data_IF_437007700162
#
_entry.id   IF_437007700162
#
_cell.length_a   1.000
_cell.length_b   1.000
_cell.length_c   1.000
_cell.angle_alpha   90.00
_cell.angle_beta   90.00
_cell.angle_gamma   90.00
#
_symmetry.space_group_name_H-M   'P 1'
#
loop_
_entity.id
_entity.type
_entity.pdbx_description
1 polymer ?
2 polymer ?
3 water ?
#
# COMPACT_ATOMS: atom_id res chain seq x y z
N UNK A 4 7.19 -1.11 10.31
CA UNK A 4 8.44 -0.66 9.73
C UNK A 4 9.35 -1.85 9.40
N UNK A 5 8.78 -2.81 8.69
CA UNK A 5 9.47 -3.98 8.18
C UNK A 5 10.34 -3.59 6.97
N UNK A 6 11.27 -4.47 6.61
CA UNK A 6 12.05 -4.28 5.39
C UNK A 6 11.21 -4.65 4.18
N UNK A 7 10.97 -3.69 3.30
CA UNK A 7 10.26 -3.95 2.07
C UNK A 7 11.18 -4.62 1.06
N UNK A 8 10.66 -5.60 0.32
CA UNK A 8 11.40 -6.21 -0.78
C UNK A 8 10.49 -6.32 -1.99
N UNK A 9 11.12 -6.39 -3.15
CA UNK A 9 10.37 -6.46 -4.39
C UNK A 9 9.63 -7.79 -4.49
N UNK A 10 8.54 -7.77 -5.26
CA UNK A 10 7.82 -9.00 -5.55
C UNK A 10 8.73 -10.11 -6.06
N UNK A 11 9.58 -9.79 -7.05
CA UNK A 11 10.38 -10.86 -7.65
C UNK A 11 11.42 -11.36 -6.66
N UNK A 12 11.95 -10.47 -5.81
CA UNK A 12 12.88 -10.87 -4.77
C UNK A 12 12.23 -11.81 -3.76
N UNK A 13 10.95 -11.58 -3.45
CA UNK A 13 10.25 -12.46 -2.52
C UNK A 13 10.01 -13.84 -3.13
N UNK A 14 9.81 -13.90 -4.45
CA UNK A 14 9.56 -15.18 -5.09
C UNK A 14 10.82 -16.02 -5.21
N UNK A 15 12.01 -15.42 -5.08
CA UNK A 15 13.24 -16.19 -4.96
C UNK A 15 13.42 -16.78 -3.57
N UNK A 16 12.68 -16.28 -2.59
CA UNK A 16 12.60 -16.90 -1.27
C UNK A 16 11.55 -18.01 -1.36
N UNK A 17 11.99 -19.26 -1.29
CA UNK A 17 11.08 -20.38 -1.37
C UNK A 17 11.03 -21.18 -0.09
N UNK A 18 11.57 -22.39 -0.14
CA UNK A 18 11.50 -23.31 1.01
C UNK A 18 12.02 -22.75 2.31
N UNK A 19 13.10 -21.98 2.29
CA UNK A 19 13.56 -21.35 3.51
C UNK A 19 12.55 -20.43 4.16
N UNK A 20 11.57 -19.96 3.40
CA UNK A 20 10.68 -18.89 3.85
C UNK A 20 9.23 -19.32 3.82
N UNK A 21 8.51 -19.00 4.90
CA UNK A 21 7.06 -19.07 4.84
C UNK A 21 6.53 -17.78 4.23
N UNK A 22 5.35 -17.87 3.63
CA UNK A 22 4.69 -16.74 2.99
C UNK A 22 3.33 -16.56 3.63
N UNK A 23 2.96 -15.31 3.89
CA UNK A 23 1.62 -14.95 4.31
C UNK A 23 1.05 -13.95 3.34
N UNK A 24 -0.27 -13.97 3.21
CA UNK A 24 -1.00 -13.07 2.34
C UNK A 24 -2.17 -12.52 3.14
N UNK A 25 -2.29 -11.20 3.19
CA UNK A 25 -3.39 -10.56 3.90
C UNK A 25 -4.03 -9.51 3.00
N UNK A 26 -5.30 -9.21 3.30
CA UNK A 26 -6.12 -8.32 2.51
C UNK A 26 -6.49 -7.10 3.35
N UNK A 27 -6.21 -5.92 2.82
CA UNK A 27 -6.67 -4.67 3.41
C UNK A 27 -7.82 -4.13 2.59
N UNK A 28 -9.04 -4.31 3.09
CA UNK A 28 -10.24 -3.82 2.42
C UNK A 28 -10.64 -2.50 3.04
N UNK A 29 -10.83 -1.49 2.20
CA UNK A 29 -11.12 -0.16 2.73
C UNK A 29 -12.06 0.56 1.79
N UNK A 30 -12.68 1.63 2.31
CA UNK A 30 -13.66 2.40 1.56
C UNK A 30 -13.58 3.85 1.99
N UNK A 31 -13.75 4.77 1.04
CA UNK A 31 -14.00 6.15 1.38
C UNK A 31 -15.28 6.24 2.21
N UNK A 32 -15.24 7.01 3.29
CA UNK A 32 -16.40 7.13 4.19
C UNK A 32 -16.79 8.60 4.33
N UNK A 33 -17.83 9.06 3.63
CA UNK A 33 -18.25 10.46 3.73
C UNK A 33 -18.94 10.81 5.04
N UNK A 34 -19.27 9.82 5.86
CA UNK A 34 -20.03 10.10 7.06
C UNK A 34 -19.22 10.86 8.09
N UNK A 35 -19.95 11.36 9.09
CA UNK A 35 -19.36 12.03 10.23
C UNK A 35 -19.83 11.37 11.52
N UNK A 36 -18.87 11.03 12.39
CA UNK A 36 -19.22 10.50 13.69
C UNK A 36 -19.88 11.59 14.52
N UNK A 37 -21.01 11.26 15.15
CA UNK A 37 -21.79 12.18 15.98
C UNK A 37 -22.24 13.39 15.19
N UNK A 38 -22.28 13.28 13.87
CA UNK A 38 -22.53 14.42 13.01
C UNK A 38 -21.42 15.46 12.98
N UNK A 39 -20.25 15.14 13.53
CA UNK A 39 -19.23 16.17 13.77
C UNK A 39 -17.83 15.81 13.29
N UNK A 40 -17.48 14.53 13.28
CA UNK A 40 -16.09 14.13 13.09
C UNK A 40 -15.99 13.38 11.76
N UNK A 41 -15.35 13.95 10.74
CA UNK A 41 -15.23 13.24 9.47
C UNK A 41 -14.54 11.90 9.65
N UNK A 42 -15.12 10.85 9.07
CA UNK A 42 -14.52 9.54 9.21
C UNK A 42 -13.51 9.23 8.13
N UNK A 43 -13.65 9.85 6.95
CA UNK A 43 -12.65 9.83 5.88
C UNK A 43 -12.59 8.48 5.20
N UNK A 44 -12.10 7.45 5.89
CA UNK A 44 -12.02 6.10 5.33
C UNK A 44 -12.39 5.09 6.40
N UNK A 45 -12.90 3.94 5.98
CA UNK A 45 -13.11 2.81 6.87
C UNK A 45 -12.25 1.63 6.39
N UNK A 46 -11.49 1.03 7.31
CA UNK A 46 -10.64 -0.12 7.03
C UNK A 46 -11.14 -1.30 7.86
N UNK A 47 -11.18 -2.49 7.25
CA UNK A 47 -11.60 -3.70 7.96
C UNK A 47 -10.39 -4.43 8.53
N UNK A 48 -10.49 -4.78 9.81
CA UNK A 48 -9.59 -5.76 10.42
C UNK A 48 -10.44 -6.80 11.16
N UNK A 49 -9.81 -7.72 11.88
CA UNK A 49 -10.56 -8.77 12.53
C UNK A 49 -9.88 -9.19 13.83
N UNK A 50 -10.68 -9.62 14.78
CA UNK A 50 -10.20 -10.35 15.94
C UNK A 50 -9.94 -11.80 15.54
N UNK A 51 -8.70 -12.26 15.69
CA UNK A 51 -8.31 -13.63 15.35
C UNK A 51 -8.53 -14.56 16.54
N UNK A 52 -8.57 -15.87 16.25
CA UNK A 52 -8.71 -16.88 17.29
C UNK A 52 -7.68 -16.76 18.41
N UNK A 53 -6.53 -16.13 18.16
CA UNK A 53 -5.51 -16.01 19.21
C UNK A 53 -5.63 -14.72 20.01
N UNK A 54 -6.77 -14.01 19.91
CA UNK A 54 -6.97 -12.80 20.69
C UNK A 54 -6.25 -11.56 20.19
N UNK A 55 -5.67 -11.60 18.99
CA UNK A 55 -4.98 -10.46 18.40
C UNK A 55 -5.78 -9.86 17.25
N UNK A 56 -5.63 -8.56 17.05
CA UNK A 56 -6.18 -7.95 15.86
C UNK A 56 -5.25 -8.18 14.65
N UNK A 57 -5.85 -8.54 13.52
CA UNK A 57 -5.09 -8.68 12.30
C UNK A 57 -5.91 -8.42 11.05
N UNK A 58 -5.36 -8.75 9.89
CA UNK A 58 -6.09 -8.63 8.65
C UNK A 58 -6.65 -9.98 8.24
N UNK A 59 -7.75 -10.00 7.48
CA UNK A 59 -8.14 -11.24 6.81
C UNK A 59 -6.97 -11.82 6.03
N UNK A 60 -6.78 -13.14 6.13
CA UNK A 60 -5.73 -13.77 5.37
C UNK A 60 -5.06 -14.84 6.20
N UNK A 61 -3.86 -15.24 5.76
CA UNK A 61 -3.14 -16.27 6.48
C UNK A 61 -1.92 -16.70 5.70
N UNK A 62 -1.36 -17.83 6.13
CA UNK A 62 -0.14 -18.33 5.52
C UNK A 62 -0.49 -19.12 4.26
N UNK A 63 0.31 -18.94 3.21
CA UNK A 63 0.05 -19.57 1.91
C UNK A 63 1.22 -20.50 1.59
N UNK A 64 0.95 -21.81 1.54
CA UNK A 64 1.99 -22.79 1.23
C UNK A 64 2.19 -22.82 -0.28
N UNK A 65 3.35 -22.37 -0.75
CA UNK A 65 3.59 -22.30 -2.18
C UNK A 65 3.76 -23.67 -2.81
N UNK A 66 4.01 -24.73 -2.02
CA UNK A 66 3.96 -26.07 -2.56
C UNK A 66 2.59 -26.36 -3.19
N UNK A 67 1.53 -25.78 -2.64
CA UNK A 67 0.17 -26.09 -3.08
C UNK A 67 -0.54 -24.95 -3.77
N UNK A 68 -0.13 -23.70 -3.56
CA UNK A 68 -0.93 -22.54 -3.95
C UNK A 68 -0.09 -21.47 -4.63
N UNK A 69 -0.71 -20.77 -5.57
CA UNK A 69 -0.25 -19.42 -5.88
C UNK A 69 -0.61 -18.48 -4.74
N UNK A 70 0.08 -17.35 -4.64
CA UNK A 70 -0.23 -16.40 -3.58
C UNK A 70 -1.68 -15.94 -3.68
N UNK A 71 -2.14 -15.64 -4.90
CA UNK A 71 -3.52 -15.20 -5.14
C UNK A 71 -4.53 -16.24 -4.66
N UNK A 72 -4.40 -17.48 -5.19
CA UNK A 72 -5.36 -18.54 -4.90
C UNK A 72 -5.33 -18.90 -3.42
N UNK A 73 -4.14 -18.97 -2.83
CA UNK A 73 -4.05 -19.26 -1.42
C UNK A 73 -4.69 -18.16 -0.57
N UNK A 74 -4.49 -16.91 -0.96
CA UNK A 74 -5.16 -15.82 -0.24
C UNK A 74 -6.67 -15.97 -0.35
N UNK A 75 -7.18 -16.24 -1.56
CA UNK A 75 -8.62 -16.30 -1.73
C UNK A 75 -9.22 -17.51 -1.04
N UNK A 76 -8.45 -18.59 -0.90
CA UNK A 76 -8.86 -19.71 -0.06
C UNK A 76 -9.21 -19.23 1.35
N UNK A 77 -8.32 -18.45 1.96
CA UNK A 77 -8.53 -18.04 3.34
C UNK A 77 -9.62 -16.99 3.41
N UNK A 78 -9.65 -16.08 2.43
CA UNK A 78 -10.74 -15.10 2.40
C UNK A 78 -12.09 -15.79 2.24
N UNK A 79 -12.13 -16.87 1.44
CA UNK A 79 -13.38 -17.60 1.29
C UNK A 79 -13.88 -18.16 2.61
N UNK A 80 -12.96 -18.62 3.46
CA UNK A 80 -13.34 -19.22 4.74
C UNK A 80 -13.82 -18.17 5.75
N UNK A 81 -13.16 -17.01 5.79
CA UNK A 81 -13.38 -16.03 6.84
C UNK A 81 -14.25 -14.84 6.45
N UNK A 82 -14.34 -14.55 5.17
CA UNK A 82 -15.19 -13.48 4.65
C UNK A 82 -16.28 -14.00 3.74
N UNK A 83 -15.99 -15.03 2.94
CA UNK A 83 -17.01 -15.79 2.27
C UNK A 83 -17.70 -15.17 1.06
N UNK A 84 -17.06 -14.26 0.34
CA UNK A 84 -17.81 -13.57 -0.70
C UNK A 84 -16.95 -12.92 -1.78
N UNK A 85 -15.77 -12.44 -1.43
CA UNK A 85 -14.97 -11.61 -2.34
C UNK A 85 -13.67 -12.32 -2.69
N UNK A 86 -13.14 -11.98 -3.86
CA UNK A 86 -11.89 -12.56 -4.34
C UNK A 86 -10.99 -11.46 -4.87
N UNK A 87 -9.72 -11.53 -4.52
CA UNK A 87 -8.73 -10.54 -4.92
C UNK A 87 -7.82 -11.13 -5.98
N UNK A 88 -7.18 -10.25 -6.75
CA UNK A 88 -6.25 -10.67 -7.78
C UNK A 88 -4.93 -9.94 -7.59
N UNK A 89 -3.98 -10.23 -8.49
CA UNK A 89 -2.70 -9.54 -8.44
C UNK A 89 -2.84 -8.06 -8.72
N UNK A 90 -3.98 -7.65 -9.31
CA UNK A 90 -4.31 -6.23 -9.45
C UNK A 90 -4.33 -5.52 -8.10
N UNK A 91 -4.68 -6.24 -7.05
CA UNK A 91 -4.75 -5.65 -5.72
C UNK A 91 -3.44 -5.73 -4.95
N UNK A 92 -2.43 -6.42 -5.50
CA UNK A 92 -1.18 -6.61 -4.77
C UNK A 92 -0.50 -5.28 -4.49
N UNK A 93 -0.04 -5.09 -3.25
CA UNK A 93 0.54 -3.82 -2.84
C UNK A 93 2.00 -3.93 -2.41
N UNK A 94 2.34 -4.87 -1.52
CA UNK A 94 3.69 -4.86 -0.96
C UNK A 94 4.10 -6.25 -0.49
N UNK A 95 5.42 -6.42 -0.33
CA UNK A 95 6.02 -7.55 0.33
C UNK A 95 7.01 -7.05 1.37
N UNK A 96 6.98 -7.64 2.57
CA UNK A 96 7.88 -7.27 3.65
C UNK A 96 8.46 -8.52 4.31
N UNK A 97 9.71 -8.40 4.74
CA UNK A 97 10.36 -9.41 5.58
C UNK A 97 10.03 -9.18 7.05
N UNK A 98 9.84 -10.26 7.79
CA UNK A 98 9.61 -10.14 9.23
C UNK A 98 10.89 -10.31 10.03
N UNK A 101 11.29 -15.52 15.48
CA UNK A 101 10.42 -16.69 15.61
C UNK A 101 10.29 -17.48 14.31
N UNK A 102 10.32 -16.78 13.17
CA UNK A 102 10.13 -17.44 11.89
C UNK A 102 10.63 -16.55 10.77
N UNK A 103 10.96 -17.18 9.64
CA UNK A 103 11.35 -16.48 8.43
C UNK A 103 10.11 -16.36 7.54
N UNK A 104 9.45 -15.19 7.56
CA UNK A 104 8.17 -15.02 6.85
C UNK A 104 8.23 -13.80 5.94
N UNK A 105 7.89 -14.00 4.67
CA UNK A 105 7.62 -12.90 3.75
C UNK A 105 6.12 -12.64 3.78
N UNK A 106 5.73 -11.43 4.19
CA UNK A 106 4.34 -11.05 4.34
C UNK A 106 3.90 -10.21 3.16
N UNK A 107 2.94 -10.70 2.38
CA UNK A 107 2.43 -10.02 1.21
C UNK A 107 1.12 -9.33 1.58
N UNK A 108 0.99 -8.08 1.16
CA UNK A 108 -0.23 -7.31 1.42
C UNK A 108 -0.94 -7.03 0.11
N UNK A 109 -2.21 -7.44 0.04
CA UNK A 109 -3.13 -7.01 -1.01
C UNK A 109 -4.11 -6.00 -0.42
N UNK A 110 -4.55 -5.06 -1.25
CA UNK A 110 -5.41 -3.99 -0.74
C UNK A 110 -6.38 -3.61 -1.84
N UNK A 111 -7.64 -3.38 -1.47
CA UNK A 111 -8.63 -2.99 -2.48
C UNK A 111 -9.58 -1.95 -1.90
N UNK A 112 -9.79 -0.90 -2.67
CA UNK A 112 -10.80 0.08 -2.31
C UNK A 112 -12.16 -0.44 -2.73
N UNK A 113 -13.08 -0.52 -1.78
CA UNK A 113 -14.46 -0.88 -2.07
C UNK A 113 -15.33 0.36 -1.88
N UNK A 114 -16.57 0.29 -2.36
CA UNK A 114 -17.56 1.26 -1.89
C UNK A 114 -17.91 0.93 -0.45
N UNK A 115 -18.49 1.92 0.23
CA UNK A 115 -18.86 1.73 1.63
C UNK A 115 -19.89 0.63 1.80
N UNK A 116 -20.84 0.51 0.85
CA UNK A 116 -21.84 -0.55 0.96
C UNK A 116 -21.26 -1.91 0.60
N UNK A 117 -20.31 -1.94 -0.33
CA UNK A 117 -19.57 -3.17 -0.59
C UNK A 117 -18.82 -3.63 0.65
N UNK A 118 -18.20 -2.69 1.37
CA UNK A 118 -17.55 -3.04 2.64
C UNK A 118 -18.56 -3.59 3.63
N UNK A 119 -19.74 -2.97 3.72
CA UNK A 119 -20.80 -3.50 4.58
C UNK A 119 -21.24 -4.89 4.12
N UNK A 120 -21.29 -5.13 2.81
CA UNK A 120 -21.65 -6.47 2.34
C UNK A 120 -20.63 -7.51 2.78
N UNK A 121 -19.35 -7.12 2.81
CA UNK A 121 -18.32 -8.03 3.30
C UNK A 121 -18.56 -8.37 4.77
N UNK A 122 -18.90 -7.37 5.57
CA UNK A 122 -19.21 -7.59 6.99
C UNK A 122 -20.41 -8.51 7.15
N UNK A 123 -21.44 -8.31 6.33
CA UNK A 123 -22.60 -9.20 6.41
C UNK A 123 -22.24 -10.62 6.01
N UNK A 124 -21.42 -10.80 4.97
CA UNK A 124 -21.08 -12.17 4.63
C UNK A 124 -20.14 -12.79 5.66
N UNK A 125 -19.27 -11.98 6.30
CA UNK A 125 -18.34 -12.51 7.29
C UNK A 125 -19.07 -13.16 8.48
N UNK A 126 -20.16 -12.55 8.96
CA UNK A 126 -20.88 -13.10 10.11
C UNK A 126 -21.59 -14.40 9.77
N UNK A 127 -21.70 -14.74 8.48
CA UNK A 127 -22.17 -16.05 8.05
C UNK A 127 -21.05 -16.96 7.56
N UNK A 128 -19.80 -16.63 7.81
CA UNK A 128 -18.74 -17.38 7.14
C UNK A 128 -18.47 -18.69 7.87
N UNK A 129 -17.67 -19.55 7.21
CA UNK A 129 -17.29 -20.86 7.76
C UNK A 129 -16.42 -20.72 9.01
N UNK A 130 -15.53 -19.73 9.02
CA UNK A 130 -14.63 -19.55 10.15
C UNK A 130 -15.18 -18.61 11.23
N UNK A 131 -16.34 -18.00 11.03
CA UNK A 131 -16.84 -17.07 12.03
C UNK A 131 -17.16 -17.79 13.33
N UNK A 132 -16.68 -17.24 14.46
CA UNK A 132 -16.82 -17.89 15.73
C UNK A 132 -15.81 -18.97 16.03
N UNK A 133 -14.93 -19.31 15.08
CA UNK A 133 -13.86 -20.28 15.33
C UNK A 133 -12.52 -19.64 15.05
N UNK A 134 -12.09 -19.63 13.80
CA UNK A 134 -10.79 -19.04 13.48
C UNK A 134 -10.86 -17.52 13.43
N UNK A 135 -12.02 -16.94 13.11
CA UNK A 135 -12.23 -15.49 13.08
C UNK A 135 -13.31 -15.16 14.10
N UNK A 136 -13.02 -14.21 14.99
CA UNK A 136 -13.94 -13.94 16.10
C UNK A 136 -14.68 -12.63 15.93
N UNK A 137 -14.54 -11.97 14.78
CA UNK A 137 -15.37 -10.83 14.47
C UNK A 137 -14.54 -9.80 13.71
N UNK A 138 -15.18 -9.12 12.77
CA UNK A 138 -14.55 -7.99 12.10
C UNK A 138 -14.77 -6.70 12.90
N UNK A 139 -13.84 -5.77 12.73
CA UNK A 139 -13.96 -4.43 13.30
C UNK A 139 -13.51 -3.43 12.24
N UNK A 140 -14.09 -2.24 12.29
CA UNK A 140 -13.62 -1.14 11.47
C UNK A 140 -12.55 -0.37 12.23
N UNK A 141 -11.52 0.07 11.51
CA UNK A 141 -10.51 0.95 12.08
C UNK A 141 -11.03 2.38 12.10
N UNK A 142 -11.14 3.02 13.27
CA UNK A 142 -11.46 4.46 13.27
C UNK A 142 -10.19 5.25 12.95
N UNK A 143 -10.26 6.07 11.91
CA UNK A 143 -9.08 6.79 11.47
C UNK A 143 -9.04 8.24 11.97
N UNK A 144 -10.13 8.72 12.56
CA UNK A 144 -10.19 10.04 13.18
C UNK A 144 -9.55 9.99 14.55
N UNK A 145 -9.21 11.17 15.07
CA UNK A 145 -8.78 11.34 16.45
C UNK A 145 -9.70 12.34 17.13
N UNK A 146 -10.18 11.98 18.31
CA UNK A 146 -11.14 12.83 19.01
C UNK A 146 -10.40 13.98 19.72
N UNK A 147 -11.19 14.84 20.37
CA UNK A 147 -10.64 16.06 20.96
C UNK A 147 -9.63 15.76 22.07
N UNK A 148 -9.83 14.68 22.81
CA UNK A 148 -8.86 14.30 23.85
C UNK A 148 -7.55 13.75 23.30
N UNK A 149 -7.41 13.62 21.98
CA UNK A 149 -6.18 13.25 21.27
C UNK A 149 -5.82 11.76 21.37
N UNK A 150 -6.71 10.91 21.87
CA UNK A 150 -6.49 9.46 21.90
C UNK A 150 -7.75 8.74 21.44
N UNK A 151 -8.91 9.35 21.66
CA UNK A 151 -10.15 8.75 21.20
C UNK A 151 -10.10 8.48 19.71
N UNK A 152 -10.40 7.25 19.31
CA UNK A 152 -10.35 6.89 17.90
C UNK A 152 -9.08 6.14 17.50
N UNK A 153 -8.37 6.69 16.51
CA UNK A 153 -7.22 6.00 15.93
C UNK A 153 -6.09 5.73 16.93
N UNK A 154 -5.68 6.65 17.81
CA UNK A 154 -4.63 6.28 18.77
C UNK A 154 -5.07 5.17 19.74
N UNK A 155 -6.26 5.28 20.33
CA UNK A 155 -6.77 4.18 21.15
C UNK A 155 -6.75 2.87 20.36
N UNK A 156 -7.20 2.91 19.12
CA UNK A 156 -7.24 1.70 18.30
C UNK A 156 -5.86 1.08 18.12
N UNK A 157 -4.83 1.92 17.94
CA UNK A 157 -3.47 1.43 17.78
C UNK A 157 -2.90 0.86 19.07
N UNK A 158 -3.56 1.11 20.21
CA UNK A 158 -3.19 0.63 21.53
C UNK A 158 -3.60 -0.81 21.77
N UNK A 159 -4.40 -1.38 20.88
CA UNK A 159 -4.80 -2.77 21.01
C UNK A 159 -3.62 -3.69 20.71
N UNK A 160 -3.87 -4.99 20.87
CA UNK A 160 -2.84 -6.00 20.62
C UNK A 160 -2.98 -6.53 19.20
N UNK A 161 -1.93 -6.39 18.39
CA UNK A 161 -1.98 -6.83 17.00
C UNK A 161 -1.02 -8.00 16.78
N UNK A 162 -1.32 -8.78 15.72
CA UNK A 162 -0.25 -9.44 14.99
C UNK A 162 0.70 -8.35 14.53
N UNK A 163 1.97 -8.43 14.97
CA UNK A 163 2.90 -7.33 14.75
C UNK A 163 2.99 -6.98 13.27
N UNK A 164 3.04 -7.99 12.39
CA UNK A 164 3.11 -7.73 10.97
C UNK A 164 1.85 -7.01 10.48
N UNK A 165 0.68 -7.30 11.08
CA UNK A 165 -0.54 -6.58 10.72
C UNK A 165 -0.45 -5.10 11.09
N UNK A 166 0.04 -4.78 12.29
CA UNK A 166 0.16 -3.38 12.68
C UNK A 166 1.10 -2.64 11.74
N UNK A 167 2.25 -3.26 11.40
CA UNK A 167 3.17 -2.63 10.47
C UNK A 167 2.51 -2.41 9.11
N UNK A 168 1.79 -3.42 8.62
CA UNK A 168 1.19 -3.33 7.30
C UNK A 168 0.11 -2.25 7.24
N UNK A 169 -0.68 -2.11 8.31
CA UNK A 169 -1.73 -1.10 8.35
C UNK A 169 -1.14 0.31 8.24
N UNK A 170 -0.11 0.62 9.03
CA UNK A 170 0.48 1.95 8.96
C UNK A 170 1.22 2.17 7.65
N UNK A 171 1.89 1.13 7.14
CA UNK A 171 2.52 1.24 5.82
C UNK A 171 1.48 1.53 4.75
N UNK A 172 0.37 0.78 4.76
CA UNK A 172 -0.64 0.98 3.72
C UNK A 172 -1.32 2.34 3.85
N UNK A 173 -1.66 2.77 5.06
CA UNK A 173 -2.29 4.07 5.20
C UNK A 173 -1.41 5.16 4.60
N UNK A 174 -0.09 5.01 4.77
CA UNK A 174 0.85 5.97 4.21
C UNK A 174 0.92 5.87 2.69
N UNK A 175 1.27 4.69 2.15
CA UNK A 175 1.54 4.66 0.70
C UNK A 175 0.25 4.85 -0.09
N UNK A 176 -0.90 4.44 0.45
CA UNK A 176 -2.16 4.69 -0.22
C UNK A 176 -2.64 6.13 -0.09
N UNK A 177 -1.93 6.95 0.71
CA UNK A 177 -2.28 8.36 0.91
C UNK A 177 -3.65 8.49 1.54
N UNK A 178 -3.96 7.58 2.47
CA UNK A 178 -5.14 7.73 3.30
C UNK A 178 -4.87 8.57 4.53
N UNK A 179 -3.61 8.64 4.96
CA UNK A 179 -3.18 9.50 6.07
C UNK A 179 -1.72 9.90 5.87
N UNK A 180 -1.39 11.18 6.08
CA UNK A 180 0.02 11.60 5.95
C UNK A 180 0.88 10.96 7.03
N UNK A 181 2.16 10.75 6.69
CA UNK A 181 3.01 10.01 7.63
C UNK A 181 3.17 10.76 8.94
N UNK A 182 3.15 12.09 8.91
CA UNK A 182 3.20 12.88 10.13
C UNK A 182 2.11 12.46 11.11
N UNK A 183 0.89 12.28 10.60
CA UNK A 183 -0.24 11.99 11.47
C UNK A 183 -0.20 10.56 11.96
N UNK A 184 0.32 9.66 11.13
CA UNK A 184 0.52 8.27 11.55
C UNK A 184 1.52 8.18 12.69
N UNK A 185 2.68 8.82 12.54
CA UNK A 185 3.67 8.86 13.63
C UNK A 185 3.06 9.48 14.88
N UNK A 186 2.27 10.54 14.71
CA UNK A 186 1.63 11.16 15.87
C UNK A 186 0.69 10.19 16.57
N UNK A 187 -0.15 9.51 15.80
CA UNK A 187 -1.13 8.62 16.42
C UNK A 187 -0.44 7.44 17.09
N UNK A 188 0.56 6.85 16.44
CA UNK A 188 1.34 5.79 17.05
C UNK A 188 2.00 6.27 18.35
N UNK A 189 2.44 7.54 18.39
CA UNK A 189 3.09 8.06 19.59
C UNK A 189 2.10 8.23 20.73
N UNK A 190 0.89 8.72 20.44
CA UNK A 190 -0.13 8.80 21.47
C UNK A 190 -0.56 7.42 21.97
N UNK A 191 -0.56 6.41 21.09
CA UNK A 191 -0.91 5.06 21.52
C UNK A 191 0.15 4.48 22.46
N UNK A 192 1.42 4.58 22.07
CA UNK A 192 2.48 3.99 22.88
C UNK A 192 2.54 4.64 24.25
N UNK A 193 2.38 5.96 24.32
CA UNK A 193 2.41 6.62 25.62
C UNK A 193 1.16 6.26 26.45
N UNK A 194 0.00 6.15 25.80
CA UNK A 194 -1.18 5.64 26.50
C UNK A 194 -0.90 4.27 27.09
N UNK A 195 -0.23 3.40 26.32
CA UNK A 195 0.10 2.07 26.82
C UNK A 195 1.03 2.15 28.02
N UNK A 196 2.08 2.97 27.94
CA UNK A 196 3.02 3.09 29.04
C UNK A 196 2.36 3.69 30.27
N UNK A 197 1.49 4.69 30.06
CA UNK A 197 0.72 5.25 31.17
C UNK A 197 -0.26 4.24 31.75
N UNK A 198 -0.69 3.26 30.95
CA UNK A 198 -1.54 2.20 31.48
C UNK A 198 -0.75 1.28 32.42
N UNK A 199 0.49 0.96 32.07
CA UNK A 199 1.34 0.11 32.92
C UNK A 199 1.86 0.95 34.07
N UNK A 200 0.97 1.17 35.02
CA UNK A 200 1.18 1.90 36.25
C UNK A 200 0.14 1.34 37.23
N UNK A 201 0.34 0.08 37.58
CA UNK A 201 -0.57 -0.65 38.47
C UNK A 201 -0.03 -2.04 38.76
N UNK B 7 15.73 -10.81 -12.45
CA UNK B 7 15.51 -9.72 -11.50
C UNK B 7 16.06 -8.39 -11.98
N UNK B 8 15.17 -7.43 -12.21
CA UNK B 8 15.52 -6.03 -12.42
C UNK B 8 15.16 -5.25 -11.16
N UNK B 9 16.14 -4.61 -10.53
CA UNK B 9 15.88 -3.78 -9.36
C UNK B 9 15.84 -2.32 -9.75
N UNK B 10 14.88 -1.59 -9.19
CA UNK B 10 14.66 -0.18 -9.48
C UNK B 10 15.03 0.65 -8.25
N UNK B 11 15.77 1.72 -8.45
CA UNK B 11 16.18 2.60 -7.37
C UNK B 11 15.75 4.01 -7.74
N UNK B 12 15.14 4.70 -6.78
CA UNK B 12 14.54 6.00 -7.01
C UNK B 12 15.17 7.04 -6.08
N UNK B 13 15.14 8.29 -6.54
CA UNK B 13 15.64 9.43 -5.77
C UNK B 13 14.66 10.58 -5.91
N UNK B 14 14.63 11.45 -4.91
CA UNK B 14 13.82 12.65 -4.94
C UNK B 14 12.53 12.51 -4.15
N UNK B 15 11.74 13.57 -4.19
CA UNK B 15 10.43 13.57 -3.55
C UNK B 15 10.41 14.40 -2.28
N UNK B 16 9.33 14.25 -1.53
CA UNK B 16 9.18 14.87 -0.24
C UNK B 16 8.24 16.08 -0.26
N UNK B 17 8.47 17.01 0.66
CA UNK B 17 7.62 18.17 0.83
C UNK B 17 7.92 19.23 -0.23
N UNK B 18 6.86 19.87 -0.72
CA UNK B 18 6.96 20.91 -1.75
C UNK B 18 5.83 21.90 -1.57
N UNK B 19 6.16 23.18 -1.72
CA UNK B 19 5.15 24.22 -1.66
C UNK B 19 4.46 24.34 -3.01
N UNK B 20 3.16 24.68 -3.01
CA UNK B 20 2.39 24.77 -4.27
C UNK B 20 3.05 25.70 -5.28
N UNK B 21 3.06 25.27 -6.55
CA UNK B 21 3.73 26.03 -7.59
C UNK B 21 5.22 25.76 -7.70
N UNK B 22 5.82 25.09 -6.71
CA UNK B 22 7.23 24.77 -6.76
C UNK B 22 7.53 23.63 -7.72
N UNK B 23 8.78 23.15 -7.63
CA UNK B 23 9.30 22.13 -8.53
C UNK B 23 10.02 21.04 -7.74
N UNK B 24 10.09 19.85 -8.37
CA UNK B 24 10.68 18.66 -7.77
C UNK B 24 11.04 17.71 -8.90
N UNK B 25 12.14 16.97 -8.75
CA UNK B 25 12.63 16.08 -9.80
C UNK B 25 12.85 14.70 -9.23
N UNK B 26 12.16 13.70 -9.80
CA UNK B 26 12.35 12.31 -9.44
C UNK B 26 13.34 11.67 -10.40
N UNK B 27 14.15 10.75 -9.88
CA UNK B 27 15.07 9.96 -10.69
C UNK B 27 14.80 8.50 -10.43
N UNK B 28 15.02 7.66 -11.44
CA UNK B 28 14.88 6.22 -11.24
C UNK B 28 15.79 5.48 -12.21
N UNK B 29 16.52 4.50 -11.70
CA UNK B 29 17.43 3.70 -12.49
C UNK B 29 17.13 2.22 -12.31
N UNK B 30 17.41 1.45 -13.35
CA UNK B 30 17.22 0.02 -13.34
C UNK B 30 18.57 -0.68 -13.30
N UNK B 31 18.67 -1.72 -12.48
CA UNK B 31 19.85 -2.56 -12.32
C UNK B 31 19.46 -4.00 -12.62
N UNK B 32 20.48 -4.83 -12.84
CA UNK B 32 20.29 -6.26 -12.97
C UNK B 32 20.16 -6.72 -14.41
N UNK B 33 19.28 -7.69 -14.66
CA UNK B 33 19.08 -8.25 -16.00
C UNK B 33 18.22 -7.32 -16.87
N UNK B 34 18.72 -6.10 -17.06
CA UNK B 34 18.08 -5.16 -17.96
C UNK B 34 18.40 -5.49 -19.41
N UNK B 35 17.63 -4.91 -20.31
CA UNK B 35 17.80 -5.04 -21.75
C UNK B 35 18.38 -3.74 -22.33
N UNK B 36 18.54 -3.72 -23.66
CA UNK B 36 18.97 -2.52 -24.36
C UNK B 36 17.79 -1.65 -24.80
N UNK B 37 16.71 -2.29 -25.26
CA UNK B 37 15.45 -1.64 -25.58
C UNK B 37 14.47 -1.96 -24.47
N UNK B 38 14.01 -0.92 -23.77
CA UNK B 38 13.14 -1.11 -22.61
C UNK B 38 12.26 0.12 -22.44
N UNK B 39 11.33 0.02 -21.49
CA UNK B 39 10.41 1.12 -21.21
C UNK B 39 10.42 1.40 -19.72
N UNK B 40 10.43 2.69 -19.38
CA UNK B 40 10.37 3.11 -17.98
C UNK B 40 9.40 4.26 -17.85
N UNK B 41 8.78 4.36 -16.69
CA UNK B 41 7.81 5.42 -16.50
C UNK B 41 7.43 5.54 -15.06
N UNK B 42 6.39 6.33 -14.82
CA UNK B 42 5.92 6.66 -13.49
C UNK B 42 4.41 6.46 -13.39
N UNK B 43 3.98 5.90 -12.27
CA UNK B 43 2.58 5.89 -11.87
C UNK B 43 2.50 6.63 -10.52
N UNK B 44 1.28 6.96 -10.11
CA UNK B 44 1.13 7.57 -8.79
C UNK B 44 -0.20 7.16 -8.19
N UNK B 45 -0.27 7.15 -6.86
CA UNK B 45 -1.53 6.86 -6.17
C UNK B 45 -1.81 7.99 -5.20
N UNK B 46 -2.84 8.77 -5.51
CA UNK B 46 -3.34 9.93 -4.80
C UNK B 46 -4.42 9.50 -3.82
N UNK B 47 -4.75 10.33 -2.83
CA UNK B 47 -5.71 9.91 -1.80
C UNK B 47 -7.05 9.53 -2.40
N UNK B 48 -7.49 8.31 -2.14
CA UNK B 48 -8.81 7.87 -2.54
C UNK B 48 -8.96 7.48 -4.00
N UNK B 49 -7.85 7.36 -4.74
CA UNK B 49 -7.86 6.97 -6.13
C UNK B 49 -7.01 5.73 -6.31
N UNK B 50 -7.15 5.12 -7.47
CA UNK B 50 -6.32 3.99 -7.82
C UNK B 50 -5.01 4.49 -8.44
N UNK B 51 -4.03 3.60 -8.47
CA UNK B 51 -2.74 3.96 -9.05
C UNK B 51 -2.94 4.31 -10.52
N UNK B 52 -2.50 5.50 -10.91
CA UNK B 52 -2.77 6.01 -12.25
C UNK B 52 -1.48 6.31 -13.02
N UNK B 53 -1.57 6.17 -14.34
CA UNK B 53 -0.42 6.47 -15.21
C UNK B 53 -0.07 7.95 -15.14
N UNK B 54 1.24 8.24 -15.11
CA UNK B 54 1.76 9.61 -15.14
C UNK B 54 2.51 9.88 -16.44
N UNK B 55 3.55 9.09 -16.71
CA UNK B 55 4.41 9.35 -17.86
C UNK B 55 5.22 8.09 -18.15
N UNK B 56 5.59 7.93 -19.41
CA UNK B 56 6.44 6.81 -19.80
C UNK B 56 7.32 7.26 -20.95
N UNK B 57 8.49 6.62 -21.07
CA UNK B 57 9.47 6.90 -22.10
C UNK B 57 10.13 5.58 -22.47
N UNK B 58 10.68 5.53 -23.68
CA UNK B 58 11.40 4.36 -24.15
C UNK B 58 12.89 4.67 -24.24
N UNK B 59 13.69 3.61 -24.23
CA UNK B 59 15.13 3.75 -24.35
C UNK B 59 15.62 3.91 -25.79
N UNK B 60 14.76 3.72 -26.80
CA UNK B 60 15.17 3.48 -28.17
C UNK B 60 14.49 4.39 -29.18
N UNK B 61 13.88 5.50 -28.76
CA UNK B 61 13.14 6.37 -29.68
C UNK B 61 12.03 5.62 -30.40
N UNK B 62 11.49 4.58 -29.75
CA UNK B 62 10.39 3.80 -30.33
C UNK B 62 9.13 4.62 -30.48
N UNK B 63 8.92 5.59 -29.60
CA UNK B 63 7.79 6.49 -29.73
C UNK B 63 8.05 7.68 -28.83
N UNK B 64 7.19 8.67 -28.96
CA UNK B 64 7.29 9.93 -28.23
C UNK B 64 6.86 9.70 -26.79
N UNK B 65 7.55 10.28 -25.79
CA UNK B 65 7.06 10.16 -24.41
C UNK B 65 5.64 10.70 -24.33
N UNK B 66 4.82 10.03 -23.52
CA UNK B 66 3.42 10.38 -23.31
C UNK B 66 3.20 10.82 -21.86
N UNK B 67 2.11 11.56 -21.67
CA UNK B 67 1.79 12.11 -20.36
C UNK B 67 0.30 11.95 -20.08
N UNK B 68 -0.03 11.74 -18.81
CA UNK B 68 -1.41 11.90 -18.38
C UNK B 68 -1.88 13.31 -18.70
N UNK B 69 -3.17 13.45 -19.01
CA UNK B 69 -3.67 14.77 -19.38
C UNK B 69 -3.51 15.76 -18.23
N UNK B 70 -3.61 15.29 -16.99
CA UNK B 70 -3.55 16.22 -15.87
C UNK B 70 -2.15 16.74 -15.61
N UNK B 71 -1.11 16.20 -16.26
CA UNK B 71 0.26 16.65 -16.05
C UNK B 71 0.92 17.19 -17.32
N UNK B 72 0.25 17.10 -18.47
CA UNK B 72 0.77 17.70 -19.69
C UNK B 72 1.19 19.14 -19.46
N UNK B 73 2.34 19.51 -20.03
CA UNK B 73 2.86 20.85 -19.89
C UNK B 73 3.42 21.19 -18.53
N UNK B 74 3.23 20.34 -17.53
CA UNK B 74 3.82 20.55 -16.21
C UNK B 74 4.95 19.57 -15.92
N UNK B 75 4.78 18.30 -16.24
CA UNK B 75 5.82 17.29 -16.02
C UNK B 75 6.51 16.99 -17.34
N UNK B 76 7.81 16.69 -17.25
CA UNK B 76 8.56 16.27 -18.42
C UNK B 76 9.46 15.10 -18.04
N UNK B 77 9.38 14.01 -18.84
CA UNK B 77 10.17 12.81 -18.63
C UNK B 77 11.36 12.84 -19.58
N UNK B 78 12.48 12.29 -19.12
CA UNK B 78 13.75 12.35 -19.82
C UNK B 78 14.59 11.17 -19.35
N UNK B 79 15.70 10.90 -20.06
CA UNK B 79 16.40 9.65 -19.79
C UNK B 79 17.88 9.82 -20.02
N UNK B 80 18.65 8.89 -19.44
CA UNK B 80 20.08 8.78 -19.68
C UNK B 80 20.40 7.29 -19.75
N UNK B 81 20.45 6.76 -20.97
CA UNK B 81 20.62 5.32 -21.11
C UNK B 81 22.06 4.87 -20.94
N UNK B 82 22.99 5.80 -20.68
CA UNK B 82 24.30 5.40 -20.19
C UNK B 82 24.27 5.06 -18.71
N UNK B 83 23.26 5.55 -17.98
CA UNK B 83 23.04 5.22 -16.59
C UNK B 83 21.80 4.37 -16.38
N UNK B 84 21.11 3.99 -17.46
CA UNK B 84 19.84 3.27 -17.39
C UNK B 84 18.86 4.00 -16.46
N UNK B 85 18.91 5.34 -16.51
CA UNK B 85 18.18 6.20 -15.59
C UNK B 85 17.15 7.02 -16.37
N UNK B 86 15.99 7.24 -15.75
CA UNK B 86 15.00 8.18 -16.26
C UNK B 86 14.69 9.22 -15.19
N UNK B 87 14.17 10.37 -15.63
CA UNK B 87 13.89 11.51 -14.77
C UNK B 87 12.47 12.01 -14.99
N UNK B 88 11.81 12.41 -13.92
CA UNK B 88 10.53 13.12 -14.00
C UNK B 88 10.71 14.52 -13.40
N UNK B 89 10.70 15.53 -14.25
CA UNK B 89 10.76 16.92 -13.80
C UNK B 89 9.33 17.42 -13.57
N UNK B 90 8.96 17.64 -12.32
CA UNK B 90 7.61 18.02 -11.96
C UNK B 90 7.60 19.50 -11.62
N UNK B 91 6.90 20.29 -12.44
CA UNK B 91 6.85 21.74 -12.30
C UNK B 91 5.41 22.18 -12.04
N UNK B 92 5.28 23.43 -11.57
CA UNK B 92 3.97 24.00 -11.24
C UNK B 92 3.16 23.02 -10.40
N UNK B 93 3.78 22.52 -9.34
CA UNK B 93 3.16 21.47 -8.55
C UNK B 93 1.89 22.00 -7.87
N UNK B 94 0.87 21.14 -7.84
CA UNK B 94 -0.45 21.44 -7.31
C UNK B 94 -0.81 20.43 -6.24
N UNK B 95 -1.85 20.76 -5.45
CA UNK B 95 -2.31 19.86 -4.41
C UNK B 95 -2.75 18.50 -4.98
N UNK B 96 -3.29 18.50 -6.21
CA UNK B 96 -3.66 17.26 -6.89
C UNK B 96 -2.47 16.31 -7.08
N UNK B 97 -1.24 16.83 -7.03
CA UNK B 97 -0.05 16.03 -7.29
C UNK B 97 0.45 15.29 -6.06
N UNK B 98 -0.08 15.60 -4.88
CA UNK B 98 0.22 14.82 -3.69
C UNK B 98 -0.12 13.36 -3.92
N UNK B 99 0.89 12.49 -3.80
CA UNK B 99 0.68 11.07 -4.06
C UNK B 99 1.97 10.30 -3.78
N UNK B 100 1.82 8.97 -3.71
CA UNK B 100 2.98 8.09 -3.79
C UNK B 100 3.30 7.87 -5.26
N UNK B 101 4.54 8.18 -5.67
CA UNK B 101 4.96 7.98 -7.05
C UNK B 101 5.79 6.70 -7.17
N UNK B 102 5.54 5.93 -8.24
CA UNK B 102 6.20 4.64 -8.42
C UNK B 102 6.87 4.62 -9.78
N UNK B 103 8.13 4.23 -9.79
CA UNK B 103 8.82 3.98 -11.05
C UNK B 103 8.49 2.56 -11.56
N UNK B 104 8.48 2.40 -12.88
CA UNK B 104 8.19 1.11 -13.52
C UNK B 104 9.20 0.85 -14.62
N UNK B 105 9.55 -0.44 -14.80
CA UNK B 105 10.44 -0.91 -15.86
C UNK B 105 9.82 -2.15 -16.49
N UNK B 106 9.88 -2.23 -17.82
CA UNK B 106 9.71 -3.50 -18.53
C UNK B 106 10.48 -3.41 -19.85
N UNK B 107 10.56 -4.56 -20.54
CA UNK B 107 11.19 -4.59 -21.86
C UNK B 107 10.61 -5.78 -22.63
N UNK B 108 10.76 -5.78 -23.96
CA UNK B 108 10.15 -6.84 -24.79
C UNK B 108 10.75 -8.23 -24.59
N UNK B 109 11.84 -8.38 -23.85
CA UNK B 109 12.59 -9.64 -23.85
C UNK B 109 12.43 -10.44 -22.57
N UNK B 110 11.68 -9.97 -21.60
CA UNK B 110 11.39 -10.74 -20.40
C UNK B 110 9.96 -10.46 -19.98
N UNK B 111 9.29 -11.43 -19.35
CA UNK B 111 7.85 -11.27 -19.08
C UNK B 111 7.54 -10.30 -17.94
N UNK B 112 8.44 -10.10 -17.01
CA UNK B 112 8.11 -9.42 -15.76
C UNK B 112 7.98 -7.91 -15.96
N UNK B 113 6.93 -7.33 -15.35
CA UNK B 113 6.77 -5.88 -15.26
C UNK B 113 7.17 -5.45 -13.86
N UNK B 114 8.27 -4.70 -13.75
CA UNK B 114 8.83 -4.38 -12.45
C UNK B 114 8.33 -3.04 -11.93
N UNK B 115 8.26 -2.95 -10.60
CA UNK B 115 7.84 -1.75 -9.88
C UNK B 115 8.93 -1.37 -8.87
N UNK B 116 9.25 -0.08 -8.81
CA UNK B 116 10.06 0.43 -7.73
C UNK B 116 9.25 0.67 -6.45
N UNK B 117 9.97 1.07 -5.40
CA UNK B 117 9.30 1.41 -4.15
C UNK B 117 8.69 2.79 -4.26
N UNK B 118 7.61 3.02 -3.50
CA UNK B 118 6.92 4.29 -3.60
C UNK B 118 7.69 5.42 -2.95
N UNK B 119 7.70 6.58 -3.62
CA UNK B 119 8.25 7.81 -3.08
C UNK B 119 7.12 8.82 -2.91
N UNK B 120 6.99 9.36 -1.72
CA UNK B 120 5.92 10.31 -1.42
C UNK B 120 6.31 11.70 -1.91
N UNK B 121 5.37 12.35 -2.58
CA UNK B 121 5.43 13.77 -2.88
C UNK B 121 4.24 14.43 -2.19
N UNK B 122 4.50 15.44 -1.36
CA UNK B 122 3.44 16.13 -0.61
C UNK B 122 3.46 17.62 -0.95
N UNK B 123 2.42 18.07 -1.65
CA UNK B 123 2.29 19.48 -2.03
C UNK B 123 1.38 20.15 -1.01
N UNK B 124 1.92 21.13 -0.31
CA UNK B 124 1.17 21.83 0.73
C UNK B 124 1.92 23.10 1.10
N UNK B 125 1.18 24.12 1.50
CA UNK B 125 1.79 25.39 1.86
C UNK B 125 2.52 25.32 3.21
#
# INVERSE_FOLDING_TARGET
>A
MVPELKQISRVEAMRLGPGWSHSCHAMLYAANPGQLFGRIPMRFSVLMQMRFDGLLGFPGGFVDRRFWSLEDGLNRVLGLGLGCLRLTEADYLSSHLTEGPHRVVAHLYARQLTLEQLHAVEISAVHSRDHGLEVLGLVRVPLYTQKDRVGGFPNFLSNAFVSTAKCQLLFALKVLNMMPEEKLVEALAAATEKQKKALEKLLPASS
>B
GPGHMAEVQLQASGGGFVQPGGSLRLSCAASGTTSRHYDMGWFRQAPGKEREFVSAISSDHSRIPYYADSVKGRFTISRDNSKNTVYLQMNSLRAEDTATYYCAYSDPYQPMSYWGQGTQVTVSS
#
